data_IF_657634244468
#
_entry.id   IF_657634244468
#
_cell.length_a   1.000
_cell.length_b   1.000
_cell.length_c   1.000
_cell.angle_alpha   90.00
_cell.angle_beta   90.00
_cell.angle_gamma   90.00
#
_symmetry.space_group_name_H-M   'P 1'
#
loop_
_entity.id
_entity.type
_entity.pdbx_description
1 polymer ?
#
# COMPACT_ATOMS: atom_id res chain seq x y z
N UNK A 1 -15.46 -8.01 -3.49
CA UNK A 1 -17.22 -8.50 -3.49
C UNK A 1 -17.46 -9.01 -2.19
N UNK A 2 -17.63 -9.99 -1.25
CA UNK A 2 -17.85 -10.77 0.28
C UNK A 2 -18.37 -9.24 0.76
N UNK A 3 -17.59 -8.57 1.23
CA UNK A 3 -18.18 -7.43 2.05
C UNK A 3 -18.81 -6.63 1.57
N UNK A 4 -19.10 -5.81 0.64
CA UNK A 4 -19.97 -5.02 -0.44
C UNK A 4 -21.13 -6.07 -0.53
N UNK A 5 -21.17 -7.35 -0.61
CA UNK A 5 -23.09 -8.18 -1.11
C UNK A 5 -23.19 -8.23 0.32
N UNK A 6 -22.52 -8.44 1.56
CA UNK A 6 -22.29 -8.64 3.00
C UNK A 6 -23.09 -7.23 3.24
N UNK A 7 -22.60 -5.73 3.05
CA UNK A 7 -23.18 -4.60 3.61
C UNK A 7 -24.35 -4.46 2.68
N UNK A 8 -24.78 -4.34 1.51
CA UNK A 8 -26.10 -4.44 0.90
C UNK A 8 -27.37 -5.30 1.45
N UNK A 9 -26.71 -6.57 1.60
CA UNK A 9 -27.95 -7.50 2.54
C UNK A 9 -28.30 -6.88 3.98
N UNK A 10 -27.05 -6.50 4.60
CA UNK A 10 -27.15 -6.14 6.32
C UNK A 10 -28.04 -4.96 5.80
N UNK A 11 -27.50 -4.11 5.11
CA UNK A 11 -28.93 -2.66 5.19
C UNK A 11 -30.04 -2.63 4.98
N UNK A 12 -30.04 -4.08 4.08
CA UNK A 12 -31.73 -4.60 3.79
C UNK A 12 -32.35 -5.23 4.39
N UNK A 13 -31.72 -5.37 5.43
CA UNK A 13 -32.50 -6.47 7.23
C UNK A 13 -31.96 -7.28 7.02
N UNK A 14 -31.72 -7.94 6.16
CA UNK A 14 -31.36 -9.60 6.37
C UNK A 14 -29.80 -10.01 7.47
N UNK A 15 -30.00 -11.06 8.18
CA UNK A 15 -29.26 -11.88 9.34
C UNK A 15 -28.05 -12.63 8.47
N UNK A 16 -26.98 -12.48 9.50
CA UNK A 16 -25.81 -12.73 8.68
C UNK A 16 -26.01 -14.77 7.86
N UNK A 17 -27.18 -15.36 8.64
CA UNK A 17 -27.07 -16.85 8.24
C UNK A 17 -27.94 -16.62 6.98
N UNK A 18 -28.87 -15.65 6.95
CA UNK A 18 -29.55 -15.21 5.19
C UNK A 18 -28.53 -15.10 4.46
N UNK A 19 -27.68 -14.31 4.75
CA UNK A 19 -26.50 -13.36 3.64
C UNK A 19 -25.83 -14.63 3.48
N UNK A 20 -25.31 -15.62 4.23
CA UNK A 20 -24.74 -16.62 3.79
C UNK A 20 -25.07 -17.92 2.97
N UNK A 21 -26.42 -17.64 3.10
CA UNK A 21 -27.35 -18.73 1.96
C UNK A 21 -27.81 -18.14 0.58
N UNK A 22 -27.72 -16.92 0.98
CA UNK A 22 -27.66 -16.06 -0.34
C UNK A 22 -26.71 -16.01 -1.11
N UNK A 23 -25.49 -15.56 -0.91
CA UNK A 23 -24.16 -15.98 -1.35
C UNK A 23 -23.73 -17.20 -1.80
N UNK A 24 -24.24 -18.93 -1.05
CA UNK A 24 -23.99 -19.88 -1.58
C UNK A 24 -25.07 -19.76 -2.90
N UNK A 25 -26.42 -19.42 -2.80
CA UNK A 25 -27.66 -19.42 -4.06
C UNK A 25 -27.19 -18.65 -4.93
N UNK A 26 -26.58 -17.63 -4.72
CA UNK A 26 -26.66 -16.80 -6.15
C UNK A 26 -24.70 -17.01 -6.69
N UNK A 27 -24.26 -18.08 -6.22
CA UNK A 27 -22.80 -18.14 -6.81
C UNK A 27 -22.28 -17.18 -7.18
N UNK A 28 -21.96 -16.07 -6.39
CA UNK A 28 -21.29 -14.76 -6.32
C UNK A 28 -19.72 -15.00 -6.06
N UNK A 29 -19.45 -15.71 -4.92
CA UNK A 29 -18.43 -16.35 -4.25
C UNK A 29 -18.25 -17.55 -4.76
N UNK A 30 -16.69 -18.53 -4.22
CA UNK A 30 -16.31 -19.55 -4.33
C UNK A 30 -16.71 -20.38 -3.40
N UNK A 31 -17.40 -21.72 -3.75
CA UNK A 31 -17.94 -22.45 -3.23
C UNK A 31 -17.27 -22.41 -1.81
N UNK A 32 -15.63 -22.65 -1.85
CA UNK A 32 -14.47 -23.04 -0.54
C UNK A 32 -15.32 -21.81 0.51
N UNK A 33 -15.18 -20.80 0.03
CA UNK A 33 -14.88 -19.12 0.62
C UNK A 33 -16.92 -19.81 1.53
N UNK A 34 -17.57 -20.22 1.21
CA UNK A 34 -19.10 -20.36 1.64
C UNK A 34 -19.25 -21.17 2.59
N UNK A 35 -18.66 -22.64 2.03
CA UNK A 35 -18.58 -23.54 2.75
C UNK A 35 -17.24 -23.29 4.23
N UNK A 36 -16.96 -22.61 4.34
CA UNK A 36 -15.95 -21.88 5.41
C UNK A 36 -16.98 -21.18 6.42
N UNK A 37 -17.62 -20.40 5.80
CA UNK A 37 -18.66 -19.39 6.71
C UNK A 37 -19.60 -19.53 7.19
N UNK A 38 -20.04 -20.59 6.42
CA UNK A 38 -21.12 -21.97 7.11
C UNK A 38 -20.66 -22.54 8.81
N UNK A 39 -19.42 -23.13 7.96
CA UNK A 39 -18.76 -24.06 8.97
C UNK A 39 -18.45 -23.21 10.11
N UNK A 40 -18.20 -22.16 9.92
CA UNK A 40 -18.07 -20.99 11.41
C UNK A 40 -19.29 -20.38 12.00
N UNK A 41 -20.13 -20.32 11.12
CA UNK A 41 -21.73 -19.61 11.71
C UNK A 41 -22.17 -21.12 12.47
N UNK A 42 -21.97 -22.60 11.98
CA UNK A 42 -23.04 -23.72 12.40
C UNK A 42 -21.80 -23.62 13.97
N UNK A 43 -20.95 -23.49 13.95
CA UNK A 43 -19.97 -23.66 15.02
C UNK A 43 -19.59 -22.52 16.31
N UNK A 44 -20.77 -21.52 16.08
CA UNK A 44 -21.54 -20.19 16.67
C UNK A 44 -20.05 -19.39 16.94
N UNK A 45 -19.31 -19.15 16.16
CA UNK A 45 -17.91 -18.44 15.58
C UNK A 45 -18.51 -17.12 15.49
N UNK A 46 -18.43 -15.73 15.84
CA UNK A 46 -19.21 -14.62 15.40
C UNK A 46 -18.38 -14.24 14.21
N UNK A 47 -18.53 -13.13 13.52
CA UNK A 47 -18.13 -13.01 12.19
C UNK A 47 -17.22 -12.12 11.82
N UNK A 48 -16.51 -11.79 12.91
CA UNK A 48 -15.06 -11.33 12.31
C UNK A 48 -14.23 -12.51 12.60
N UNK A 49 -14.44 -13.40 13.07
CA UNK A 49 -13.51 -14.83 13.16
C UNK A 49 -13.50 -15.55 12.39
N UNK A 50 -14.77 -15.45 11.87
CA UNK A 50 -15.13 -16.47 10.04
C UNK A 50 -14.11 -15.42 9.25
N UNK A 51 -14.33 -14.29 9.24
CA UNK A 51 -13.45 -13.13 8.20
C UNK A 51 -11.92 -12.84 8.31
N UNK A 52 -11.88 -12.99 9.44
CA UNK A 52 -10.00 -13.66 9.84
C UNK A 52 -9.46 -14.79 8.87
N UNK A 53 -10.39 -15.78 9.47
CA UNK A 53 -10.34 -17.24 8.78
C UNK A 53 -10.00 -17.33 7.13
N UNK A 54 -11.15 -16.39 6.49
CA UNK A 54 -10.98 -15.96 5.14
C UNK A 54 -9.91 -15.06 4.48
N UNK A 55 -8.98 -14.79 5.62
CA UNK A 55 -7.83 -14.15 4.84
C UNK A 55 -7.75 -12.44 4.87
N UNK A 56 -8.57 -11.69 5.28
CA UNK A 56 -8.68 -10.35 5.47
C UNK A 56 -8.11 -9.71 6.49
N UNK A 57 -7.77 -8.87 6.15
CA UNK A 57 -6.33 -8.22 7.16
C UNK A 57 -6.69 -7.94 8.48
N UNK A 58 -5.78 -7.62 9.45
CA UNK A 58 -6.47 -7.76 10.92
C UNK A 58 -6.81 -6.46 11.17
N UNK A 59 -7.00 -5.75 10.38
CA UNK A 59 -7.79 -3.89 10.68
C UNK A 59 -8.95 -4.53 10.28
N UNK A 60 -9.84 -4.63 9.40
CA UNK A 60 -10.94 -5.34 8.78
C UNK A 60 -11.80 -6.07 10.03
N UNK A 61 -10.95 -7.65 10.27
CA UNK A 61 -11.19 -8.39 11.58
C UNK A 61 -11.25 -7.47 12.64
N UNK A 62 -10.44 -6.69 13.15
CA UNK A 62 -10.62 -5.94 14.54
C UNK A 62 -12.08 -4.47 14.66
N UNK A 63 -12.20 -4.18 13.32
CA UNK A 63 -13.53 -3.08 13.22
C UNK A 63 -14.19 -4.09 13.17
N UNK A 64 -14.64 -5.16 12.54
CA UNK A 64 -16.08 -5.81 12.73
C UNK A 64 -16.25 -6.26 14.45
N UNK A 65 -15.01 -7.00 14.66
CA UNK A 65 -15.40 -7.44 15.87
C UNK A 65 -15.52 -6.85 16.80
N UNK A 66 -15.19 -5.25 17.23
CA UNK A 66 -15.41 -4.05 17.61
C UNK A 66 -17.12 -3.35 17.16
N UNK A 67 -17.67 -3.61 15.98
CA UNK A 67 -18.84 -3.52 15.40
C UNK A 67 -19.90 -4.63 16.03
N UNK A 68 -19.11 -5.61 16.31
CA UNK A 68 -20.26 -6.90 16.36
C UNK A 68 -20.74 -6.65 18.22
N UNK A 69 -19.53 -6.28 19.01
CA UNK A 69 -19.96 -6.03 20.40
C UNK A 69 -20.51 -4.70 20.63
N UNK A 70 -20.69 -3.57 19.60
CA UNK A 70 -21.48 -2.54 19.74
C UNK A 70 -22.76 -2.46 19.12
N UNK A 71 -22.97 -3.62 18.29
CA UNK A 71 -24.30 -3.50 17.50
C UNK A 71 -24.12 -2.77 16.75
N UNK A 72 -23.44 -2.16 15.82
CA UNK A 72 -23.11 -1.58 14.67
C UNK A 72 -22.34 -2.08 13.74
N UNK A 73 -22.82 -2.78 13.11
CA UNK A 73 -22.18 -3.83 12.18
C UNK A 73 -22.10 -3.24 10.79
N UNK A 74 -23.65 -3.13 10.45
CA UNK A 74 -23.96 -2.43 8.91
C UNK A 74 -22.88 -1.07 8.47
N UNK A 75 -23.11 0.14 9.65
CA UNK A 75 -22.10 0.95 9.50
C UNK A 75 -20.96 0.54 9.54
N UNK A 76 -20.34 -0.31 10.05
CA UNK A 76 -18.81 -0.82 10.07
C UNK A 76 -18.71 -1.27 8.53
N UNK A 77 -19.21 -2.21 8.42
CA UNK A 77 -19.39 -3.11 7.06
C UNK A 77 -18.84 -1.55 5.92
N UNK A 78 -20.20 -1.04 5.59
CA UNK A 78 -20.12 0.33 4.86
C UNK A 78 -18.48 1.32 5.04
N UNK A 79 -18.06 1.49 5.67
CA UNK A 79 -16.65 2.11 6.67
C UNK A 79 -15.88 1.24 5.37
N UNK A 80 -15.82 -0.25 5.97
CA UNK A 80 -14.64 -1.18 5.47
C UNK A 80 -14.90 -1.15 4.25
N UNK A 81 -16.41 -1.61 3.13
CA UNK A 81 -15.83 -1.69 1.99
C UNK A 81 -15.29 -0.45 0.85
N UNK A 82 -15.92 0.85 1.65
CA UNK A 82 -15.29 2.03 0.96
C UNK A 82 -13.59 2.40 0.85
N UNK A 83 -13.25 1.51 2.06
CA UNK A 83 -11.93 1.14 2.26
C UNK A 83 -11.03 0.08 1.20
N UNK A 84 -11.84 -1.07 0.98
CA UNK A 84 -11.56 -1.77 0.14
C UNK A 84 -11.37 -1.48 -0.91
N UNK A 85 -12.51 -0.76 -1.39
CA UNK A 85 -13.08 -0.54 -2.88
C UNK A 85 -11.75 0.62 -3.18
N UNK A 86 -11.04 1.67 -2.63
CA UNK A 86 -10.23 2.58 -2.44
C UNK A 86 -8.76 1.95 -2.89
N UNK A 87 -8.54 0.76 -1.95
CA UNK A 87 -7.72 -0.30 -2.01
C UNK A 87 -7.35 -0.96 -3.41
N UNK A 88 -7.95 -0.98 -3.56
CA UNK A 88 -8.50 -2.30 -5.39
C UNK A 88 -8.05 -0.85 -6.16
N UNK A 89 -8.92 0.05 -5.89
CA UNK A 89 -9.06 1.24 -6.96
C UNK A 89 -7.22 1.43 -7.39
N UNK A 90 -6.74 1.76 -6.59
CA UNK A 90 -5.49 1.93 -6.42
C UNK A 90 -4.46 0.68 -6.93
N UNK A 91 -4.53 -0.48 -6.64
CA UNK A 91 -4.19 -1.80 -7.10
C UNK A 91 -4.34 -1.80 -8.43
N UNK A 92 -5.43 -1.91 -8.84
CA UNK A 92 -5.74 -1.70 -10.28
C UNK A 92 -4.90 -0.57 -10.94
N UNK A 93 -4.90 0.17 -10.54
CA UNK A 93 -4.37 1.79 -11.59
C UNK A 93 -3.12 1.15 -11.52
N UNK A 94 -2.27 0.65 -10.35
CA UNK A 94 -0.81 0.62 -10.17
C UNK A 94 -0.59 -0.76 -11.31
N UNK A 95 -1.07 -1.87 -11.33
CA UNK A 95 -1.06 -2.68 -12.71
C UNK A 95 -1.11 -1.92 -13.89
N UNK A 96 -2.17 -1.45 -14.36
CA UNK A 96 -2.50 -0.66 -15.24
C UNK A 96 -1.31 0.37 -15.61
N UNK A 97 -0.73 1.08 -15.00
CA UNK A 97 0.09 1.87 -15.03
C UNK A 97 1.54 1.64 -15.31
N UNK A 98 1.71 0.14 -14.41
CA UNK A 98 2.88 -0.50 -14.75
C UNK A 98 3.14 -0.88 -15.57
N UNK A 99 2.07 -2.03 -16.29
CA UNK A 99 1.96 -2.88 -17.39
C UNK A 99 2.66 -2.29 -18.81
N UNK A 100 2.36 -1.42 -19.05
CA UNK A 100 2.62 -0.49 -20.18
C UNK A 100 4.22 -0.32 -20.56
N UNK A 101 4.90 0.19 -19.20
CA UNK A 101 6.62 0.45 -19.06
C UNK A 101 7.06 -1.13 -19.00
N UNK A 102 6.30 -1.92 -18.35
CA UNK A 102 7.36 -3.10 -18.33
C UNK A 102 6.93 -4.02 -19.54
N UNK A 103 5.95 -4.00 -20.91
CA UNK A 103 5.78 -3.90 -22.08
C UNK A 103 6.84 -3.56 -22.65
N UNK A 104 7.27 -2.02 -23.03
CA UNK A 104 7.87 -1.62 -23.69
C UNK A 104 9.29 -2.00 -23.66
N UNK A 105 9.84 -1.97 -22.51
CA UNK A 105 10.88 -1.84 -21.62
C UNK A 105 11.68 -3.30 -21.84
N UNK A 106 10.83 -4.53 -21.93
CA UNK A 106 10.83 -5.74 -22.43
C UNK A 106 11.05 -5.94 -24.15
N UNK A 107 10.40 -5.19 -24.68
CA UNK A 107 10.57 -5.16 -25.94
C UNK A 107 11.86 -5.01 -26.48
N UNK A 108 12.50 -3.41 -25.75
CA UNK A 108 13.07 -2.28 -25.77
C UNK A 108 14.64 -3.48 -25.74
N UNK A 109 14.79 -4.38 -24.38
CA UNK A 109 15.89 -5.24 -24.09
C UNK A 109 15.77 -6.23 -25.49
N UNK A 110 14.79 -6.92 -25.91
CA UNK A 110 14.76 -7.93 -26.97
C UNK A 110 15.35 -6.95 -27.86
N UNK A 111 14.93 -5.41 -28.45
CA UNK A 111 15.75 -5.57 -29.89
C UNK A 111 17.09 -5.22 -29.35
N UNK A 112 17.57 -4.90 -28.34
CA UNK A 112 19.29 -4.61 -27.83
C UNK A 112 20.10 -5.98 -27.79
N UNK A 113 19.38 -7.00 -27.41
CA UNK A 113 19.86 -8.11 -27.55
C UNK A 113 19.74 -8.65 -28.95
N UNK A 114 19.00 -8.48 -29.98
CA UNK A 114 18.99 -8.78 -31.41
C UNK A 114 19.94 -7.76 -31.79
N UNK A 115 20.02 -6.68 -31.54
CA UNK A 115 21.46 -5.92 -32.20
C UNK A 115 22.54 -6.09 -31.78
N UNK A 116 22.81 -6.72 -30.79
CA UNK A 116 24.25 -7.12 -30.67
C UNK A 116 24.92 -8.13 -30.51
N UNK A 117 23.90 -9.27 -30.88
CA UNK A 117 23.99 -10.50 -31.38
C UNK A 117 24.52 -10.77 -32.83
N UNK A 118 23.74 -9.53 -33.29
CA UNK A 118 23.57 -9.36 -34.91
C UNK A 118 24.35 -8.91 -35.81
N UNK A 119 24.09 -7.40 -35.36
CA UNK A 119 24.26 -6.57 -36.01
C UNK A 119 26.03 -5.96 -35.54
N UNK A 120 26.21 -5.79 -34.49
CA UNK A 120 27.13 -4.99 -33.69
C UNK A 120 28.41 -5.78 -33.78
N UNK A 121 28.87 -7.48 -34.24
CA UNK A 121 29.63 -8.20 -34.73
C UNK A 121 29.99 -7.46 -35.86
N UNK A 122 29.31 -7.09 -37.14
CA UNK A 122 29.66 -6.69 -38.55
C UNK A 122 30.03 -5.20 -38.42
N UNK A 123 29.84 -4.65 -37.18
CA UNK A 123 30.37 -3.10 -36.98
C UNK A 123 31.84 -3.06 -36.49
N UNK A 124 32.56 -2.69 -37.30
CA UNK A 124 34.38 -2.49 -36.67
C UNK A 124 34.59 -1.59 -36.17
N UNK A 125 33.28 -0.75 -35.92
CA UNK A 125 33.66 0.72 -34.99
C UNK A 125 33.58 0.30 -33.45
N UNK A 126 34.44 1.16 -33.05
CA UNK A 126 34.14 1.55 -31.00
C UNK A 126 33.97 2.98 -30.62
N UNK A 127 32.51 3.44 -31.87
CA UNK A 127 32.12 4.47 -31.33
C UNK A 127 31.07 4.63 -29.74
N UNK A 128 31.35 5.68 -28.92
CA UNK A 128 30.68 5.98 -27.60
C UNK A 128 29.07 5.20 -27.78
N UNK A 129 28.33 5.38 -28.69
CA UNK A 129 27.24 4.81 -28.62
C UNK A 129 27.19 2.95 -28.86
N UNK A 130 28.34 2.93 -29.42
CA UNK A 130 27.97 1.42 -29.63
C UNK A 130 28.43 1.11 -27.71
N UNK A 131 29.44 1.22 -27.51
CA UNK A 131 29.87 1.00 -25.61
C UNK A 131 28.50 0.93 -25.35
N UNK A 132 28.17 1.77 -25.54
CA UNK A 132 26.75 2.64 -24.24
C UNK A 132 25.74 1.05 -24.39
N UNK A 133 25.26 0.98 -25.87
CA UNK A 133 24.40 -0.21 -26.34
C UNK A 133 24.98 -1.77 -25.97
N UNK A 134 26.29 -1.74 -25.87
CA UNK A 134 27.05 -3.44 -25.07
C UNK A 134 26.78 -3.36 -23.69
N UNK A 135 27.34 -2.34 -23.23
CA UNK A 135 26.80 -2.14 -21.67
C UNK A 135 25.44 -1.96 -21.16
N UNK A 136 24.70 -1.26 -21.79
CA UNK A 136 22.69 -1.19 -21.11
C UNK A 136 22.38 -2.52 -20.62
N UNK A 137 22.23 -3.71 -21.08
CA UNK A 137 21.72 -5.12 -21.24
C UNK A 137 22.35 -5.07 -19.63
N UNK A 138 23.61 -4.87 -19.54
CA UNK A 138 24.63 -5.23 -18.00
C UNK A 138 24.22 -4.24 -17.19
N UNK A 139 23.73 -2.98 -17.14
CA UNK A 139 23.68 -1.95 -16.46
C UNK A 139 21.72 -2.14 -16.03
N UNK A 140 21.56 -2.60 -16.45
CA UNK A 140 20.12 -3.23 -16.62
C UNK A 140 19.84 -4.18 -15.96
N UNK A 141 20.60 -5.40 -15.96
CA UNK A 141 20.57 -6.59 -14.83
C UNK A 141 21.36 -6.45 -13.58
N UNK A 142 22.96 -5.23 -13.22
CA UNK A 142 23.41 -4.72 -12.21
C UNK A 142 22.33 -3.94 -11.47
N UNK A 143 21.95 -3.07 -11.77
CA UNK A 143 20.33 -2.37 -11.32
C UNK A 143 19.55 -2.83 -10.73
N UNK A 144 18.69 -4.22 -11.71
CA UNK A 144 17.81 -4.96 -11.13
C UNK A 144 17.99 -6.01 -10.05
N UNK A 145 19.86 -6.67 -10.04
CA UNK A 145 20.29 -6.97 -9.10
C UNK A 145 20.29 -6.41 -7.53
N UNK A 146 20.93 -5.13 -7.71
CA UNK A 146 21.25 -4.30 -6.77
C UNK A 146 19.94 -3.75 -6.19
N UNK A 147 18.59 -3.30 -7.04
CA UNK A 147 17.68 -3.56 -6.39
C UNK A 147 17.19 -4.28 -5.78
N UNK A 148 17.11 -5.79 -5.90
CA UNK A 148 16.63 -6.89 -5.66
C UNK A 148 17.36 -6.93 -4.35
N UNK A 149 18.82 -6.76 -4.11
CA UNK A 149 19.93 -6.93 -3.00
C UNK A 149 19.16 -5.94 -1.78
N UNK A 150 18.94 -4.53 -2.45
CA UNK A 150 18.19 -3.56 -1.24
C UNK A 150 16.95 -3.86 -0.99
N UNK A 151 16.07 -4.04 -1.69
CA UNK A 151 14.90 -5.26 -0.84
C UNK A 151 14.77 -6.07 0.01
N UNK A 152 15.99 -6.82 -0.26
CA UNK A 152 16.16 -7.75 0.67
C UNK A 152 16.87 -7.67 2.08
N UNK A 153 17.64 -7.09 1.74
CA UNK A 153 18.07 -5.65 2.92
C UNK A 153 17.01 -4.94 3.68
N UNK A 154 16.11 -4.47 2.98
CA UNK A 154 14.61 -3.40 3.56
C UNK A 154 14.39 -4.55 4.64
N UNK A 155 13.88 -5.61 3.98
CA UNK A 155 13.21 -6.57 4.43
C UNK A 155 13.47 -7.65 5.62
N UNK A 156 14.79 -7.65 5.41
CA UNK A 156 15.73 -8.14 6.52
C UNK A 156 15.87 -7.44 7.53
N UNK A 157 15.81 -6.08 7.65
CA UNK A 157 15.86 -5.14 8.43
C UNK A 157 14.60 -4.68 9.57
N UNK A 158 13.83 -4.75 8.59
CA UNK A 158 12.02 -5.00 8.41
C UNK A 158 11.67 -6.00 10.02
N UNK A 159 12.21 -7.41 9.67
CA UNK A 159 11.99 -8.85 10.56
C UNK A 159 12.68 -8.14 11.47
N UNK A 160 13.67 -7.49 11.46
CA UNK A 160 15.13 -8.03 12.71
C UNK A 160 14.77 -6.50 13.84
N UNK A 161 14.83 -5.26 13.39
CA UNK A 161 14.05 -3.98 14.01
C UNK A 161 12.69 -3.82 14.21
N UNK A 162 12.63 -2.86 15.79
CA UNK A 162 11.57 -2.30 16.34
C UNK A 162 10.99 -1.64 15.06
N UNK A 163 9.76 -1.82 14.92
CA UNK A 163 8.56 -1.52 13.64
C UNK A 163 8.55 0.44 13.87
N UNK A 164 8.21 0.82 15.27
CA UNK A 164 8.69 2.50 15.17
C UNK A 164 9.92 2.83 14.76
N UNK A 165 10.84 1.96 14.95
CA UNK A 165 11.93 2.56 14.36
C UNK A 165 12.76 2.64 12.84
N UNK A 166 11.82 1.96 12.19
CA UNK A 166 11.72 1.33 11.08
C UNK A 166 11.29 2.41 10.13
N UNK A 167 9.74 2.48 10.66
CA UNK A 167 8.23 3.50 9.97
C UNK A 167 9.33 5.02 10.34
N UNK A 168 9.80 5.42 11.77
CA UNK A 168 11.16 6.58 11.73
C UNK A 168 11.65 6.77 10.49
N UNK A 169 12.76 5.96 10.50
CA UNK A 169 13.75 5.93 9.34
C UNK A 169 12.83 6.19 7.99
N UNK A 170 12.09 5.23 7.68
CA UNK A 170 11.34 5.54 6.56
C UNK A 170 10.49 6.73 5.76
N UNK A 171 9.77 7.41 7.38
CA UNK A 171 9.11 8.81 7.19
C UNK A 171 10.65 9.59 7.20
N UNK A 172 11.64 9.82 7.06
CA UNK A 172 12.85 10.70 7.12
C UNK A 172 13.38 10.40 5.69
N UNK A 173 12.98 9.17 5.06
CA UNK A 173 13.58 9.34 3.53
C UNK A 173 13.10 10.64 2.70
N UNK A 174 13.46 11.40 1.93
CA UNK A 174 12.78 12.35 0.89
C UNK A 174 11.79 11.70 -0.09
N UNK A 175 10.88 11.85 -0.79
CA UNK A 175 9.80 11.73 -1.54
C UNK A 175 8.80 10.58 -0.89
N UNK A 176 9.13 9.58 -0.30
CA UNK A 176 8.86 8.19 0.09
C UNK A 176 7.88 8.63 1.75
N UNK A 177 8.59 9.30 2.26
CA UNK A 177 8.46 10.03 3.76
C UNK A 177 7.15 10.30 4.26
N UNK A 178 6.52 11.12 2.84
CA UNK A 178 5.01 11.81 2.67
C UNK A 178 4.23 11.05 2.54
N UNK A 179 4.73 10.27 2.06
CA UNK A 179 3.53 8.91 1.56
C UNK A 179 3.20 8.26 2.57
N UNK A 180 4.51 7.52 3.71
CA UNK A 180 4.74 6.61 4.81
C UNK A 180 3.97 7.67 5.67
N UNK A 181 3.82 8.90 5.98
CA UNK A 181 3.29 9.83 6.34
C UNK A 181 2.05 9.79 6.51
N UNK A 182 1.44 9.85 5.27
CA UNK A 182 -0.08 10.16 5.16
C UNK A 182 -0.73 8.77 5.07
N UNK A 183 -0.22 7.35 5.14
CA UNK A 183 -0.73 6.31 4.97
C UNK A 183 -0.87 6.02 6.60
N UNK A 184 0.25 6.08 7.33
CA UNK A 184 0.26 6.05 8.72
C UNK A 184 -0.81 6.42 9.40
N UNK A 185 -0.90 8.10 9.01
CA UNK A 185 -0.98 8.81 9.87
C UNK A 185 -2.98 8.79 9.40
N UNK A 186 -3.49 8.60 8.34
CA UNK A 186 -4.94 8.07 7.60
C UNK A 186 -5.26 6.95 8.23
N UNK A 187 -4.66 5.97 8.50
CA UNK A 187 -4.70 4.43 9.08
C UNK A 187 -4.80 4.52 10.90
N UNK A 188 -3.79 4.72 11.41
CA UNK A 188 -4.33 5.20 13.14
C UNK A 188 -5.12 6.46 13.35
N UNK A 189 -5.56 7.99 12.85
CA UNK A 189 -6.84 8.07 13.27
C UNK A 189 -7.67 7.17 12.68
N UNK A 190 -8.38 6.08 11.51
CA UNK A 190 -9.09 6.12 11.63
C UNK A 190 -9.67 4.80 12.54
N UNK A 191 -8.42 4.27 12.87
CA UNK A 191 -8.41 2.94 14.14
C UNK A 191 -9.15 3.57 15.11
N UNK A 192 -7.82 4.62 15.48
CA UNK A 192 -8.41 5.68 16.86
C UNK A 192 -9.57 6.17 17.17
N UNK A 193 -10.10 6.80 15.52
CA UNK A 193 -11.09 7.67 15.72
C UNK A 193 -12.59 6.53 15.64
N UNK A 194 -12.52 5.44 14.97
CA UNK A 194 -13.26 4.52 15.15
C UNK A 194 -13.60 3.90 17.25
N UNK A 195 -12.50 3.48 17.45
CA UNK A 195 -12.36 2.71 18.67
C UNK A 195 -13.22 3.92 19.60
N UNK A 196 -12.46 5.10 19.81
CA UNK A 196 -12.90 6.25 20.31
C UNK A 196 -14.59 7.05 19.98
N UNK A 197 -14.34 6.57 18.90
CA UNK A 197 -16.50 6.66 18.09
C UNK A 197 -17.25 5.80 19.05
N UNK A 198 -16.49 4.72 19.29
CA UNK A 198 -17.39 3.59 19.89
C UNK A 198 -17.74 3.80 21.32
N UNK A 199 -16.58 4.41 22.23
CA UNK A 199 -16.77 4.74 22.94
C UNK A 199 -15.82 4.35 24.62
N UNK A 200 -14.53 3.73 23.37
CA UNK A 200 -13.76 3.10 24.23
C UNK A 200 -12.83 4.04 24.87
N UNK A 201 -12.17 3.88 25.96
CA UNK A 201 -11.39 4.62 26.79
C UNK A 201 -10.07 4.19 26.12
N UNK A 202 -8.78 5.01 26.18
CA UNK A 202 -7.86 5.25 25.69
C UNK A 202 -6.63 3.86 26.18
N UNK A 203 -7.18 3.82 27.70
CA UNK A 203 -6.45 2.64 27.93
C UNK A 203 -6.68 1.10 27.11
N UNK A 204 -8.01 1.41 27.10
CA UNK A 204 -8.66 -0.38 26.49
C UNK A 204 -8.09 0.02 25.00
N UNK A 205 -8.63 0.71 24.63
CA UNK A 205 -7.40 0.57 22.81
C UNK A 205 -5.74 0.61 22.82
N UNK A 206 -5.44 0.56 24.09
CA UNK A 206 -4.39 0.41 23.93
C UNK A 206 -3.90 -1.28 24.45
N UNK A 207 -5.01 -1.28 25.30
CA UNK A 207 -4.81 -2.78 25.25
C UNK A 207 -5.09 -3.68 24.27
N UNK A 208 -6.39 -3.66 23.33
CA UNK A 208 -6.84 -3.78 22.03
C UNK A 208 -5.33 -3.89 21.42
N UNK A 209 -4.60 -2.66 21.32
CA UNK A 209 -3.82 -2.40 19.85
C UNK A 209 -2.38 -3.52 19.88
N UNK A 210 -2.32 -3.82 21.58
CA UNK A 210 -1.31 -4.96 21.80
C UNK A 210 -1.60 -6.40 21.64
N UNK A 211 -2.71 -6.56 21.39
CA UNK A 211 -3.52 -7.90 21.26
C UNK A 211 -3.24 -8.39 19.78
N UNK A 212 -3.31 -7.60 18.67
CA UNK A 212 -2.99 -7.42 17.46
C UNK A 212 -1.83 -8.15 16.64
N UNK A 213 -2.32 -8.94 15.78
CA UNK A 213 -1.15 -9.34 14.94
C UNK A 213 -0.07 -8.55 14.30
N UNK A 214 -0.58 -7.21 13.87
CA UNK A 214 0.56 -6.23 13.40
C UNK A 214 1.19 -5.56 14.42
N UNK A 215 2.69 -6.12 14.56
CA UNK A 215 3.87 -5.73 14.93
C UNK A 215 3.81 -3.92 15.30
N UNK A 216 3.75 -3.54 14.41
CA UNK A 216 3.84 -2.08 13.86
C UNK A 216 2.57 -1.67 15.58
N UNK A 217 1.36 -2.15 15.13
CA UNK A 217 0.02 -1.53 16.08
C UNK A 217 0.16 -2.49 17.24
N UNK A 218 0.75 -3.45 17.86
CA UNK A 218 1.59 -3.34 18.77
C UNK A 218 2.43 -2.95 19.94
N UNK A 219 3.89 -2.36 19.08
CA UNK A 219 4.30 -1.75 19.66
C UNK A 219 4.27 -0.31 19.67
N UNK A 220 2.71 0.28 19.13
CA UNK A 220 2.60 1.46 19.21
C UNK A 220 2.17 1.60 20.52
N UNK A 221 0.99 0.53 20.59
CA UNK A 221 -0.19 0.20 22.24
C UNK A 221 1.14 0.44 23.08
N UNK A 222 1.56 -0.77 23.29
CA UNK A 222 2.56 -1.06 24.37
C UNK A 222 3.41 0.49 24.72
N UNK A 223 4.04 1.55 23.67
CA UNK A 223 4.59 2.55 23.62
C UNK A 223 3.57 3.92 24.13
N UNK A 224 2.31 3.67 23.83
CA UNK A 224 1.20 4.49 24.28
C UNK A 224 0.83 4.38 25.66
N UNK A 225 0.80 2.73 26.29
CA UNK A 225 0.41 2.52 27.43
C UNK A 225 1.44 3.15 28.17
N UNK A 226 2.93 2.75 28.12
CA UNK A 226 3.71 3.57 28.52
C UNK A 226 3.64 4.71 29.21
N UNK A 227 3.39 5.83 27.88
CA UNK A 227 3.51 6.91 28.29
C UNK A 227 2.23 7.77 28.76
N UNK A 228 0.49 7.11 28.77
CA UNK A 228 0.15 7.23 29.84
C UNK A 228 0.13 7.20 31.23
N UNK A 229 0.95 5.72 31.38
CA UNK A 229 0.74 5.31 32.70
C UNK A 229 1.96 6.52 33.33
N UNK A 230 3.02 7.23 32.85
CA UNK A 230 4.65 7.77 32.70
C UNK A 230 3.66 9.77 32.84
N UNK A 231 2.03 9.60 32.98
CA UNK A 231 1.75 11.03 33.16
C UNK A 231 1.89 11.67 31.39
N UNK A 232 2.53 11.35 30.29
CA UNK A 232 2.40 12.03 29.21
C UNK A 232 0.88 11.92 28.76
N UNK A 233 0.33 13.42 28.25
CA UNK A 233 -0.15 13.42 27.55
C UNK A 233 -0.56 12.73 26.24
N UNK A 234 -2.00 12.89 25.46
CA UNK A 234 -2.40 11.31 24.13
C UNK A 234 -1.39 12.12 23.02
N UNK A 235 -2.11 13.22 22.98
CA UNK A 235 -1.39 14.26 21.79
C UNK A 235 -0.06 14.48 21.53
N UNK A 236 0.62 15.26 23.03
CA UNK A 236 2.18 14.83 23.27
C UNK A 236 2.74 13.42 22.56
N UNK A 237 2.68 12.61 23.15
CA UNK A 237 3.10 11.41 22.56
C UNK A 237 2.36 11.08 21.40
N UNK A 238 1.59 10.86 20.59
CA UNK A 238 1.54 11.08 18.96
C UNK A 238 2.44 11.83 17.84
N UNK A 239 2.67 13.32 18.95
CA UNK A 239 3.44 14.17 18.48
C UNK A 239 4.88 13.56 18.11
N UNK A 240 5.27 13.16 19.16
CA UNK A 240 6.98 12.74 19.74
C UNK A 240 7.14 11.30 18.20
N UNK A 241 6.32 10.74 17.29
CA UNK A 241 6.57 9.88 16.41
C UNK A 241 6.90 10.86 14.88
N UNK A 242 7.55 10.73 14.30
CA UNK A 242 7.91 11.21 13.29
C UNK A 242 7.74 10.89 11.95
N UNK A 243 6.42 9.74 11.97
CA UNK A 243 5.90 8.75 11.00
C UNK A 243 4.26 9.13 11.07
N UNK A 244 4.05 9.90 12.13
CA UNK A 244 2.93 11.16 11.83
C UNK A 244 3.06 12.21 11.03
N UNK A 245 1.90 12.56 10.59
CA UNK A 245 1.69 14.17 10.20
C UNK A 245 1.68 14.83 11.34
N UNK A 246 1.79 15.91 11.59
CA UNK A 246 1.64 17.05 13.16
C UNK A 246 0.46 17.26 13.33
N UNK A 247 0.10 17.78 11.84
CA UNK A 247 -1.60 17.63 11.97
C UNK A 247 -2.71 16.82 13.02
N UNK A 248 -2.13 15.66 13.26
CA UNK A 248 -2.87 14.32 13.81
C UNK A 248 -2.50 14.97 15.30
N UNK A 249 -1.77 15.15 16.03
CA UNK A 249 -1.84 15.25 17.41
C UNK A 249 -2.48 16.98 17.81
N UNK A 250 -2.65 17.78 16.78
CA UNK A 250 -3.97 18.88 16.64
C UNK A 250 -4.97 18.44 16.94
N UNK A 251 -5.01 17.43 15.61
CA UNK A 251 -6.51 16.93 15.95
C UNK A 251 -6.78 16.00 17.46
N UNK A 252 -5.99 15.77 17.51
CA UNK A 252 -6.37 15.09 19.11
C UNK A 252 -6.67 16.15 20.18
N UNK A 253 -5.82 16.83 20.33
CA UNK A 253 -5.44 18.41 21.28
C UNK A 253 -7.31 18.69 21.33
N UNK A 254 -7.71 19.14 20.21
CA UNK A 254 -8.73 19.92 19.61
C UNK A 254 -9.88 18.74 19.76
N UNK A 255 -9.80 17.58 19.91
CA UNK A 255 -10.97 16.48 19.71
C UNK A 255 -11.54 16.43 21.07
N UNK A 256 -10.29 15.87 22.04
CA UNK A 256 -10.33 16.04 23.44
C UNK A 256 -10.95 17.42 23.94
N UNK A 257 -10.27 18.60 23.94
CA UNK A 257 -11.17 19.41 24.69
C UNK A 257 -12.52 19.93 24.36
N UNK A 258 -13.12 19.23 22.96
CA UNK A 258 -14.69 19.38 22.53
C UNK A 258 -15.33 18.04 23.06
N UNK A 259 -14.72 17.02 23.65
CA UNK A 259 -15.38 15.68 23.60
C UNK A 259 -15.94 15.14 22.60
N UNK A 260 -15.04 15.57 21.28
CA UNK A 260 -16.01 14.82 20.01
C UNK A 260 -14.64 14.11 19.28
N UNK A 261 -13.35 13.43 19.87
CA UNK A 261 -12.21 12.90 19.48
C UNK A 261 -12.09 11.81 18.66
N UNK A 262 -13.39 11.18 18.70
CA UNK A 262 -13.83 9.50 17.44
C UNK A 262 -14.13 10.64 16.64
N UNK A 263 -15.24 11.27 16.59
CA UNK A 263 -16.01 11.77 15.05
C UNK A 263 -14.46 12.81 14.71
N UNK A 264 -14.00 14.00 14.95
CA UNK A 264 -13.09 14.77 14.73
C UNK A 264 -11.62 13.54 13.57
N UNK A 265 -11.08 12.24 14.44
CA UNK A 265 -10.01 11.72 14.07
C UNK A 265 -10.96 10.99 12.89
N UNK A 266 -12.30 10.79 12.77
CA UNK A 266 -12.61 9.72 11.45
C UNK A 266 -12.75 10.52 10.36
N UNK A 267 -13.45 11.93 10.24
CA UNK A 267 -13.55 12.99 9.45
C UNK A 267 -12.01 13.10 8.72
N UNK A 268 -10.55 13.29 9.95
CA UNK A 268 -9.39 13.64 9.69
C UNK A 268 -8.77 12.92 8.76
N UNK A 269 -9.33 11.08 9.37
CA UNK A 269 -8.38 9.94 8.07
C UNK A 269 -9.03 10.43 6.72
N UNK A 270 -10.59 10.56 6.84
CA UNK A 270 -11.07 10.21 5.09
C UNK A 270 -10.27 10.96 4.52
N UNK A 271 -9.72 12.86 5.05
CA UNK A 271 -9.26 13.61 4.45
C UNK A 271 -7.93 13.01 4.28
N UNK A 272 -7.22 12.49 5.17
CA UNK A 272 -5.87 12.32 4.88
C UNK A 272 -5.96 10.98 4.03
N UNK A 273 -6.67 10.37 3.86
CA UNK A 273 -7.24 9.18 2.46
C UNK A 273 -7.15 9.41 1.44
N UNK A 274 -8.00 10.40 1.20
CA UNK A 274 -8.10 11.34 0.13
C UNK A 274 -6.68 11.84 -0.69
N UNK A 275 -5.81 12.66 0.46
CA UNK A 275 -4.65 13.22 -0.02
C UNK A 275 -3.51 11.75 -0.34
N UNK A 276 -3.81 10.75 0.28
CA UNK A 276 -2.81 9.77 0.39
C UNK A 276 -3.19 9.18 -1.09
N UNK A 277 -4.24 9.04 -1.81
CA UNK A 277 -4.93 8.37 -3.28
C UNK A 277 -4.57 9.93 -4.16
N UNK A 278 -4.55 10.52 -3.57
CA UNK A 278 -4.02 11.89 -4.98
C UNK A 278 -2.76 12.01 -4.73
N UNK A 279 -1.88 11.60 -3.92
CA UNK A 279 -0.36 11.53 -4.23
C UNK A 279 0.26 10.24 -5.06
N UNK A 280 -0.48 9.21 -4.42
CA UNK A 280 -0.33 7.86 -5.45
C UNK A 280 -0.58 8.40 -7.13
N UNK A 281 -1.53 9.00 -7.18
CA UNK A 281 -1.93 9.30 -8.52
C UNK A 281 -0.89 9.83 -9.52
N UNK A 282 -0.89 11.27 -8.64
CA UNK A 282 -0.34 11.96 -9.21
C UNK A 282 1.41 10.88 -9.37
N UNK A 283 2.19 10.54 -8.34
CA UNK A 283 3.35 9.85 -8.49
C UNK A 283 3.29 8.95 -9.69
N UNK A 284 2.19 8.14 -10.09
CA UNK A 284 1.91 6.92 -11.22
C UNK A 284 1.54 7.98 -12.64
N UNK A 285 1.05 8.78 -12.66
CA UNK A 285 1.20 10.16 -13.89
C UNK A 285 2.11 10.28 -14.48
N UNK A 286 3.63 10.85 -13.06
CA UNK A 286 4.69 11.16 -13.50
C UNK A 286 5.37 9.90 -14.09
N UNK A 287 5.10 8.41 -14.26
CA UNK A 287 6.01 7.72 -14.21
C UNK A 287 6.46 7.68 -15.56
N UNK A 288 4.86 7.45 -16.26
CA UNK A 288 4.44 7.50 -17.57
C UNK A 288 5.59 8.60 -18.49
N UNK A 289 5.54 9.84 -18.62
CA UNK A 289 6.42 10.51 -19.39
C UNK A 289 7.84 10.21 -19.16
N UNK A 290 8.47 9.68 -18.23
CA UNK A 290 10.19 9.73 -17.94
C UNK A 290 10.07 8.00 -18.38
N UNK A 291 9.27 7.29 -18.29
CA UNK A 291 10.06 6.28 -19.12
C UNK A 291 9.83 6.15 -20.63
N UNK A 292 8.58 7.12 -21.34
CA UNK A 292 8.69 7.78 -23.04
C UNK A 292 9.84 8.23 -22.94
N UNK A 293 10.57 9.48 -22.31
CA UNK A 293 11.99 10.25 -22.29
C UNK A 293 13.34 8.81 -22.02
N UNK A 294 13.05 7.44 -21.24
CA UNK A 294 14.37 7.33 -21.42
C UNK A 294 13.92 6.46 -23.10
N UNK A 295 12.89 5.71 -23.39
CA UNK A 295 12.90 4.93 -24.10
C UNK A 295 13.61 5.79 -25.71
N UNK A 296 12.97 7.08 -25.59
CA UNK A 296 13.28 8.10 -26.60
C UNK A 296 14.68 7.82 -26.73
N UNK A 297 15.20 8.10 -25.41
CA UNK A 297 17.15 8.31 -25.44
C UNK A 297 17.15 7.40 -26.26
N UNK A 298 16.81 5.70 -25.33
CA UNK A 298 17.82 4.79 -26.20
C UNK A 298 17.42 4.64 -27.54
N UNK A 299 16.44 4.49 -28.14
CA UNK A 299 16.17 4.74 -29.46
C UNK A 299 16.99 5.48 -30.30
N UNK A 300 17.42 6.63 -29.68
CA UNK A 300 18.28 7.60 -30.54
C UNK A 300 19.54 7.29 -30.67
N UNK A 301 20.10 6.65 -29.12
CA UNK A 301 21.40 6.14 -29.36
C UNK A 301 21.75 4.62 -29.82
N UNK A 302 20.46 4.09 -30.06
CA UNK A 302 20.33 2.94 -31.44
C UNK A 302 20.84 3.17 -32.90
N UNK A 303 19.76 4.09 -33.01
CA UNK A 303 19.94 5.06 -34.25
C UNK A 303 21.59 5.61 -34.54
N UNK A 304 21.73 6.26 -33.80
CA UNK A 304 23.47 6.83 -33.53
C UNK A 304 24.49 5.62 -33.45
N UNK A 305 24.18 4.63 -33.40
CA UNK A 305 25.60 3.73 -33.28
C UNK A 305 25.25 2.71 -34.58
N UNK A 306 24.22 2.77 -34.93
CA UNK A 306 23.77 1.93 -36.62
C UNK A 306 24.79 3.22 -37.62
N UNK A 307 24.12 4.75 -37.16
CA UNK A 307 24.62 5.05 -38.58
C UNK A 307 25.84 6.08 -38.33
N UNK A 308 26.00 5.99 -37.26
CA UNK A 308 27.55 6.87 -37.59
C UNK A 308 28.99 6.36 -38.13
N UNK A 309 29.01 4.68 -37.47
CA UNK A 309 30.21 4.08 -38.77
C UNK A 309 29.75 4.24 -39.87
N UNK A 310 28.82 3.93 -40.39
CA UNK A 310 28.01 4.25 -42.19
C UNK A 310 28.86 5.59 -42.52
N UNK A 311 28.37 6.35 -42.26
CA UNK A 311 28.85 7.61 -42.14
C UNK A 311 30.37 8.32 -42.36
N UNK A 312 31.05 7.26 -40.99
CA UNK A 312 32.26 7.28 -41.05
C UNK A 312 33.07 6.85 -42.12
N UNK A 313 32.72 5.27 -42.49
CA UNK A 313 33.26 4.72 -43.52
C UNK A 313 32.83 5.47 -45.13
N UNK A 314 31.99 6.11 -45.23
CA UNK A 314 32.11 7.13 -46.57
C UNK A 314 32.90 8.11 -46.44
N UNK A 315 33.38 9.07 -45.45
CA UNK A 315 34.40 9.86 -45.30
C UNK A 315 35.67 9.45 -45.50
N UNK A 316 35.66 8.23 -45.50
CA UNK A 316 37.44 7.85 -45.67
C UNK A 316 37.12 7.10 -47.41
N UNK A 317 36.79 7.15 -48.12
CA UNK A 317 36.89 6.97 -49.34
C UNK A 317 36.50 7.83 -50.63
N UNK A 318 36.29 9.28 -49.68
CA UNK A 318 36.67 10.34 -50.40
C UNK A 318 38.14 11.18 -50.45
#
# INVERSE_FOLDING_TARGET
MCIRDSHNLFSSGFHLAEIVDFLRRSALLEEAYVAEMRAGLSAGQSFSEIVSRLGFSDSVVTQLSLSELHGNLTLSLGKIEAYLENLSKVKKKLIEVGTYPLMLLGFLVLIMLGLRNYLLPQLDSQNLATRLINHLPQIFLWSSLALAVLVSVALFYYRKSSKIRFFSKLAALPFFGHLVQAYLTAYYAREWGNMIGQGLELSQIFAIMQEQPSQLFKEIGEDMAAALQGGQGYADKVASYPFFKKELSLMIEYGEVKSKLGSELEVYAEKTWEEFFLRINRAMNFIQPLVFIFVALVIVLLYAAMLLPIYQNMEVHL
#
